data_IF_723811962742
#
_entry.id   IF_723811962742
#
_cell.length_a   1.000
_cell.length_b   1.000
_cell.length_c   1.000
_cell.angle_alpha   90.00
_cell.angle_beta   90.00
_cell.angle_gamma   90.00
#
_symmetry.space_group_name_H-M   'P 1'
#
loop_
_entity.id
_entity.type
_entity.pdbx_description
1 polymer ?
#
# COMPACT_ATOMS: atom_id res chain seq x y z
N UNK A 1 12.20 14.15 10.85
CA UNK A 1 12.66 15.15 10.18
C UNK A 1 12.23 14.91 8.64
N UNK A 2 12.00 16.32 8.00
CA UNK A 2 11.61 16.39 6.84
C UNK A 2 12.98 15.84 5.82
N UNK A 3 12.83 15.06 5.06
CA UNK A 3 13.95 15.15 4.01
C UNK A 3 13.99 15.92 2.85
N UNK A 4 14.71 16.82 2.83
CA UNK A 4 14.47 18.09 1.72
C UNK A 4 14.54 17.36 0.41
N UNK A 5 13.99 17.10 -0.79
CA UNK A 5 14.08 17.14 -1.84
C UNK A 5 14.46 17.82 -2.52
N UNK A 6 15.44 17.62 -3.58
CA UNK A 6 15.95 18.24 -4.43
C UNK A 6 15.50 17.63 -6.43
N UNK A 7 14.67 18.63 -6.86
CA UNK A 7 14.31 18.08 -8.27
C UNK A 7 14.93 19.00 -9.28
N UNK A 8 15.08 18.20 -10.58
CA UNK A 8 15.31 19.15 -11.60
C UNK A 8 14.51 20.23 -11.84
N UNK A 9 15.28 21.31 -12.71
CA UNK A 9 14.34 22.40 -12.92
C UNK A 9 13.26 22.29 -13.85
N UNK A 10 13.28 21.07 -14.71
CA UNK A 10 11.62 20.88 -15.12
C UNK A 10 10.95 19.78 -14.48
N UNK A 11 11.36 19.71 -13.28
CA UNK A 11 10.24 18.97 -12.50
C UNK A 11 9.79 20.17 -11.33
N UNK A 12 7.80 19.60 -10.76
CA UNK A 12 7.57 20.29 -10.21
C UNK A 12 6.76 19.56 -9.34
N UNK A 13 7.50 19.84 -7.74
CA UNK A 13 6.64 19.31 -7.07
C UNK A 13 5.07 19.82 -6.83
N UNK A 14 3.90 18.78 -6.66
CA UNK A 14 2.88 19.12 -6.50
C UNK A 14 1.70 19.21 -5.87
N UNK A 15 2.25 18.03 -4.60
CA UNK A 15 2.21 17.91 -3.51
C UNK A 15 2.65 17.01 -2.79
N UNK A 16 3.19 17.03 -1.61
CA UNK A 16 3.46 15.63 -0.10
C UNK A 16 2.71 15.21 0.65
N UNK A 17 2.39 14.60 1.09
CA UNK A 17 1.59 13.74 1.73
C UNK A 17 2.60 12.98 2.93
N UNK A 18 2.12 12.96 4.18
CA UNK A 18 3.38 12.58 5.52
C UNK A 18 2.10 11.95 6.35
N UNK A 19 3.29 10.74 6.22
CA UNK A 19 2.20 9.47 6.73
C UNK A 19 2.49 8.49 7.97
N UNK A 20 1.82 8.12 8.82
CA UNK A 20 2.45 7.73 10.04
C UNK A 20 1.85 6.16 9.72
N UNK A 21 2.99 5.24 10.06
CA UNK A 21 3.33 3.73 10.26
C UNK A 21 2.07 3.82 11.68
N UNK A 22 1.27 2.08 10.86
CA UNK A 22 0.18 1.78 11.83
C UNK A 22 1.14 0.01 12.23
N UNK A 23 0.03 -0.59 12.05
CA UNK A 23 0.77 -2.17 12.58
C UNK A 23 1.67 -2.47 11.61
N UNK A 24 2.23 -2.09 10.20
CA UNK A 24 2.86 -2.38 9.60
C UNK A 24 3.44 -1.32 8.88
N UNK A 25 4.97 -1.02 8.21
CA UNK A 25 6.13 -1.74 8.80
C UNK A 25 6.33 -1.94 9.97
N UNK A 26 7.55 -3.32 10.64
CA UNK A 26 7.97 -3.41 11.51
C UNK A 26 9.18 -2.86 11.87
N UNK A 27 9.81 -2.31 10.44
CA UNK A 27 11.19 -1.93 10.52
C UNK A 27 11.56 -1.07 9.42
N UNK A 28 12.17 -0.38 9.61
CA UNK A 28 12.77 0.53 8.05
C UNK A 28 13.49 0.14 6.84
N UNK A 29 13.51 -1.31 7.13
CA UNK A 29 14.47 -1.84 6.00
C UNK A 29 13.67 -1.83 4.70
N UNK A 30 14.41 -1.44 3.58
CA UNK A 30 14.33 -1.22 2.30
C UNK A 30 13.92 -2.48 1.39
N UNK A 31 12.51 -2.25 1.04
CA UNK A 31 11.74 -3.41 0.07
C UNK A 31 12.68 -3.82 -1.37
N UNK A 32 13.18 -4.62 -1.24
CA UNK A 32 13.87 -5.59 -2.52
C UNK A 32 13.27 -6.51 -3.51
N UNK A 33 12.48 -7.36 -2.89
CA UNK A 33 11.58 -8.39 -3.15
C UNK A 33 11.09 -8.04 -4.96
N UNK A 34 11.14 -8.41 -6.15
CA UNK A 34 10.91 -8.33 -7.05
C UNK A 34 9.32 -8.94 -7.23
N UNK A 35 8.32 -8.41 -7.61
CA UNK A 35 7.07 -8.44 -7.58
C UNK A 35 6.33 -7.00 -8.07
N UNK A 36 5.21 -6.49 -7.60
CA UNK A 36 4.20 -6.16 -8.15
C UNK A 36 3.62 -5.20 -6.45
N UNK A 37 3.98 -4.29 -6.61
CA UNK A 37 3.64 -3.32 -5.08
C UNK A 37 2.55 -2.44 -5.21
N UNK A 38 1.34 -2.69 -4.75
CA UNK A 38 -0.16 -1.70 -4.78
C UNK A 38 0.02 -0.76 -3.77
N UNK A 39 0.16 0.48 -4.14
CA UNK A 39 -0.43 1.52 -3.30
C UNK A 39 -1.98 1.83 -3.59
N UNK A 40 -2.50 0.56 -2.11
CA UNK A 40 -3.93 1.76 -2.16
C UNK A 40 -4.38 3.20 -1.53
N UNK A 41 -4.67 3.96 -1.58
CA UNK A 41 -5.01 5.25 -1.39
C UNK A 41 -6.26 5.07 -1.25
N UNK A 42 -6.91 5.59 0.35
CA UNK A 42 -7.96 5.49 0.28
C UNK A 42 -8.56 6.45 2.10
N UNK A 43 -9.95 7.00 1.46
CA UNK A 43 -10.30 7.90 2.37
C UNK A 43 -11.06 7.56 3.15
N UNK A 44 -11.40 7.75 4.67
CA UNK A 44 -11.86 7.44 5.61
C UNK A 44 -12.19 8.66 6.15
N UNK A 45 -13.36 8.67 7.43
CA UNK A 45 -13.42 9.06 8.63
C UNK A 45 -12.74 9.29 9.57
N UNK A 46 -12.18 10.23 10.23
CA UNK A 46 -10.99 10.15 11.43
C UNK A 46 -11.54 8.89 12.27
N UNK A 47 -13.06 8.84 12.84
CA UNK A 47 -13.42 7.64 13.80
C UNK A 47 -13.63 6.87 13.33
N UNK A 48 -13.83 6.26 12.19
CA UNK A 48 -13.41 4.31 11.47
C UNK A 48 -11.68 4.13 11.55
N UNK A 49 -10.75 5.29 11.60
CA UNK A 49 -8.89 4.60 11.01
C UNK A 49 -8.92 3.54 12.13
N UNK A 50 -9.72 3.42 13.50
CA UNK A 50 -9.36 2.10 14.42
C UNK A 50 -9.86 0.51 13.72
N UNK A 51 -10.72 1.37 13.77
CA UNK A 51 -11.75 -0.24 12.80
C UNK A 51 -11.35 -0.38 11.75
N UNK A 52 -10.72 -0.11 11.17
CA UNK A 52 -10.34 -0.37 9.61
C UNK A 52 -8.84 -1.04 10.11
N UNK A 53 -8.07 -0.55 11.02
CA UNK A 53 -6.35 -0.93 11.30
C UNK A 53 -6.72 -2.64 12.07
N UNK A 54 -7.90 -2.86 13.06
CA UNK A 54 -8.59 -3.80 13.37
C UNK A 54 -8.29 -4.89 12.55
N UNK A 55 -9.49 -4.29 11.51
CA UNK A 55 -10.04 -5.40 10.72
C UNK A 55 -9.03 -5.89 9.41
N UNK A 56 -7.88 -4.96 9.33
CA UNK A 56 -7.31 -5.46 8.66
C UNK A 56 -6.28 -6.54 9.06
N UNK A 57 -5.58 -6.13 10.61
CA UNK A 57 -5.11 -7.22 11.62
C UNK A 57 -5.98 -8.35 11.64
N UNK A 58 -6.99 -8.54 11.42
CA UNK A 58 -7.67 -9.70 11.61
C UNK A 58 -7.60 -10.29 10.28
N UNK A 59 -7.92 -10.23 9.36
CA UNK A 59 -7.95 -10.37 7.79
C UNK A 59 -6.18 -10.95 7.43
N UNK A 60 -5.49 -9.95 7.19
CA UNK A 60 -4.33 -10.35 6.97
C UNK A 60 -3.33 -11.71 6.95
N UNK A 61 -3.90 -12.66 8.55
CA UNK A 61 -3.02 -13.83 8.46
C UNK A 61 -4.01 -14.87 7.35
N UNK A 62 -4.81 -14.98 7.09
CA UNK A 62 -5.84 -15.48 6.70
C UNK A 62 -5.75 -15.21 5.04
N UNK A 63 -5.52 -13.72 4.43
CA UNK A 63 -4.95 -13.64 3.26
C UNK A 63 -3.67 -13.70 2.93
N UNK A 64 -2.59 -13.54 3.73
CA UNK A 64 -1.26 -13.31 3.44
C UNK A 64 -1.01 -15.54 3.28
N UNK A 65 -1.91 -15.96 3.83
CA UNK A 65 -1.72 -17.54 3.77
C UNK A 65 -2.57 -18.31 2.48
N UNK A 66 -3.29 -17.53 2.20
CA UNK A 66 -3.93 -17.51 1.30
C UNK A 66 -3.53 -17.68 -0.42
N UNK A 67 -2.89 -16.66 -0.47
CA UNK A 67 -2.12 -16.02 -1.88
C UNK A 67 -0.61 -15.80 -1.74
N UNK A 68 0.02 -15.27 -2.47
CA UNK A 68 1.24 -14.92 -2.63
C UNK A 68 1.60 -13.65 -2.65
N UNK A 69 0.98 -13.24 -1.39
CA UNK A 69 1.34 -11.85 -1.14
C UNK A 69 1.94 -11.37 0.54
N UNK A 70 2.00 -9.95 0.58
CA UNK A 70 2.39 -9.93 1.94
C UNK A 70 1.87 -8.20 2.01
N UNK A 71 1.71 -7.75 2.79
CA UNK A 71 0.97 -6.71 3.13
C UNK A 71 2.46 -5.59 3.59
N UNK A 72 2.61 -4.62 3.12
CA UNK A 72 4.19 -4.45 3.63
C UNK A 72 4.11 -3.45 4.41
N UNK A 73 2.47 -2.25 4.41
CA UNK A 73 2.51 -1.36 5.49
C UNK A 73 1.00 -0.47 4.98
N UNK A 74 0.47 -0.11 6.60
CA UNK A 74 -0.78 0.40 6.54
C UNK A 74 -0.48 1.94 6.92
N UNK A 75 -0.63 2.69 6.45
CA UNK A 75 -0.25 4.10 6.96
C UNK A 75 -1.58 5.13 7.08
N UNK A 76 -1.50 6.05 7.90
CA UNK A 76 -2.55 6.84 8.19
C UNK A 76 -1.70 8.56 8.44
N UNK A 77 -2.63 9.04 7.37
CA UNK A 77 -1.67 10.37 7.35
C UNK A 77 -1.87 11.31 8.62
N UNK A 78 -0.97 12.06 8.54
CA UNK A 78 -0.54 12.79 10.01
C UNK A 78 -2.08 13.92 9.99
N UNK A 79 -2.49 14.36 9.52
CA UNK A 79 -3.50 15.05 9.46
C UNK A 79 -4.38 15.39 8.42
N UNK A 80 -5.68 15.61 8.32
CA UNK A 80 -6.59 15.98 7.54
C UNK A 80 -7.99 14.99 7.85
N UNK A 81 -9.21 15.64 7.43
CA UNK A 81 -10.45 15.18 7.45
C UNK A 81 -11.50 15.45 6.26
N UNK A 82 -11.95 14.45 5.72
CA UNK A 82 -11.25 12.42 6.10
C UNK A 82 -9.89 12.51 5.93
N UNK A 83 -10.01 11.19 6.72
CA UNK A 83 -7.80 10.50 7.01
C UNK A 83 -8.04 10.20 5.36
N UNK A 84 -6.72 10.49 5.46
CA UNK A 84 -6.22 9.56 4.28
C UNK A 84 -5.46 8.42 4.76
N UNK A 85 -5.61 7.14 4.34
CA UNK A 85 -4.62 6.52 4.90
C UNK A 85 -4.16 5.71 3.00
N UNK A 86 -2.92 4.80 3.49
CA UNK A 86 -2.40 4.10 2.36
C UNK A 86 -1.92 2.90 2.93
N UNK A 87 -2.53 1.55 2.05
CA UNK A 87 -1.88 0.34 2.26
C UNK A 87 -0.76 0.20 1.31
N UNK A 88 0.06 -0.68 1.38
CA UNK A 88 0.80 -1.16 0.59
C UNK A 88 1.07 -2.59 0.41
N UNK A 89 0.87 -3.23 -0.26
CA UNK A 89 0.76 -4.82 -0.49
C UNK A 89 1.25 -5.08 -1.84
N UNK A 90 2.80 -6.14 -1.41
CA UNK A 90 3.27 -6.81 -2.46
C UNK A 90 2.33 -8.22 -2.62
N UNK A 91 2.59 -8.38 -4.26
CA UNK A 91 2.27 -9.64 -4.98
C UNK A 91 3.04 -9.69 -5.93
N UNK A 92 3.59 -11.49 -5.89
CA UNK A 92 4.03 -11.79 -6.71
C UNK A 92 4.00 -11.15 -8.17
N UNK A 93 2.93 -11.26 -8.73
CA UNK A 93 2.26 -10.92 -10.07
C UNK A 93 0.89 -9.96 -10.07
N UNK A 94 0.66 -9.82 -11.40
CA UNK A 94 -0.99 -9.21 -11.61
C UNK A 94 -1.67 -10.38 -11.34
N UNK A 95 -1.31 -11.75 -11.90
CA UNK A 95 -2.24 -12.40 -11.50
C UNK A 95 -2.68 -12.81 -10.32
N UNK A 96 -1.82 -12.76 -9.11
CA UNK A 96 -2.01 -13.18 -7.77
C UNK A 96 -2.92 -11.78 -7.51
N UNK A 97 -2.77 -10.94 -8.24
CA UNK A 97 -3.21 -9.89 -7.31
C UNK A 97 -4.97 -9.71 -8.00
N UNK A 98 -4.76 -10.57 -9.15
CA UNK A 98 -6.50 -10.42 -9.60
C UNK A 98 -7.25 -11.22 -8.80
N UNK A 99 -6.50 -12.70 -8.58
CA UNK A 99 -6.97 -13.96 -8.10
C UNK A 99 -7.65 -13.30 -6.45
N UNK A 100 -6.31 -12.31 -5.50
CA UNK A 100 -6.72 -12.04 -4.57
C UNK A 100 -7.91 -11.15 -4.45
N UNK A 101 -8.38 -10.49 -5.11
CA UNK A 101 -9.96 -9.90 -5.38
C UNK A 101 -11.23 -10.40 -5.12
N UNK A 102 -10.81 -11.97 -5.08
CA UNK A 102 -12.00 -13.09 -4.54
C UNK A 102 -10.85 -13.87 -3.32
N UNK A 103 -10.93 -13.27 -2.12
CA UNK A 103 -10.76 -13.60 -0.66
C UNK A 103 -11.31 -14.92 -0.31
N UNK A 104 -10.49 -15.28 0.73
CA UNK A 104 -11.38 -16.61 1.47
C UNK A 104 -12.05 -15.96 2.21
N UNK A 105 -13.25 -16.87 2.49
CA UNK A 105 -14.89 -16.44 3.43
C UNK A 105 -14.41 -15.80 4.69
N UNK A 106 -13.36 -16.77 5.17
CA UNK A 106 -12.63 -15.77 6.55
C UNK A 106 -12.19 -14.48 6.28
N UNK A 107 -11.49 -13.66 5.53
CA UNK A 107 -10.94 -12.89 5.17
C UNK A 107 -11.93 -11.74 4.49
N UNK A 108 -13.18 -12.20 3.92
CA UNK A 108 -13.74 -11.40 2.87
C UNK A 108 -14.80 -10.43 3.89
N UNK A 109 -15.69 -10.85 5.42
CA UNK A 109 -16.23 -10.66 5.47
C UNK A 109 -15.73 -9.05 6.54
N UNK A 110 -14.47 -8.97 7.25
CA UNK A 110 -13.17 -7.88 7.51
C UNK A 110 -13.42 -7.10 6.43
N UNK A 111 -13.32 -7.60 4.89
CA UNK A 111 -12.65 -6.92 3.71
C UNK A 111 -14.18 -5.96 3.57
N UNK A 112 -14.89 -6.49 3.48
CA UNK A 112 -16.68 -5.85 3.72
C UNK A 112 -16.88 -4.40 4.36
N UNK A 113 -16.14 -5.08 5.58
CA UNK A 113 -16.98 -3.71 6.17
C UNK A 113 -15.81 -2.96 6.31
N UNK A 114 -14.59 -2.75 6.16
CA UNK A 114 -13.55 -2.50 5.66
C UNK A 114 -13.79 -1.66 4.13
N UNK A 115 -14.40 -1.97 3.10
CA UNK A 115 -14.41 -1.33 2.20
C UNK A 115 -16.29 -0.16 2.88
N UNK A 116 -16.92 -0.31 3.07
CA UNK A 116 -18.03 0.08 3.68
C UNK A 116 -17.15 1.68 4.46
N UNK A 117 -16.61 1.01 5.25
CA UNK A 117 -15.82 2.45 6.10
C UNK A 117 -14.86 3.23 5.00
N UNK A 118 -14.98 2.95 4.26
CA UNK A 118 -13.67 3.75 2.80
C UNK A 118 -14.88 4.33 2.07
N UNK A 119 -14.48 5.96 1.82
CA UNK A 119 -15.29 6.45 1.42
C UNK A 119 -15.14 7.00 -0.33
N UNK A 120 -13.53 6.71 -0.68
CA UNK A 120 -12.68 6.71 -1.82
C UNK A 120 -11.67 5.94 -1.83
N UNK A 121 -11.82 4.97 -2.72
CA UNK A 121 -10.21 3.99 -2.90
C UNK A 121 -9.66 4.57 -4.48
N UNK A 122 -8.20 4.59 -4.74
CA UNK A 122 -7.21 4.32 -5.76
C UNK A 122 -6.23 3.58 -5.54
N UNK A 123 -6.16 2.41 -6.17
CA UNK A 123 -5.30 1.63 -5.81
C UNK A 123 -4.48 1.63 -7.43
N UNK A 124 -3.14 1.55 -6.98
CA UNK A 124 -2.05 1.88 -7.92
C UNK A 124 -0.88 0.91 -7.92
N UNK A 125 -1.19 0.24 -9.44
CA UNK A 125 -0.18 -0.84 -9.31
C UNK A 125 1.68 -0.32 -9.54
N UNK A 126 2.51 -0.85 -8.51
CA UNK A 126 4.20 -0.56 -8.97
C UNK A 126 4.95 -1.34 -9.30
N UNK A 127 6.14 -1.15 -9.68
CA UNK A 127 7.32 -2.14 -9.68
C UNK A 127 8.19 -1.53 -9.21
N UNK A 128 9.14 -2.44 -8.26
CA UNK A 128 10.40 -1.52 -7.92
C UNK A 128 11.34 -0.98 -9.33
N UNK A 129 11.89 0.14 -9.05
CA UNK A 129 13.58 -0.25 -10.12
C UNK A 129 14.52 -0.02 -9.58
N UNK A 130 15.15 -0.63 -9.83
CA UNK A 130 16.04 -1.60 -9.05
C UNK A 130 17.79 -0.29 -10.03
N UNK A 131 18.82 -0.55 -9.27
CA UNK A 131 19.83 -0.45 -9.98
C UNK A 131 20.09 -0.93 -11.42
N UNK A 132 20.37 -2.47 -11.13
CA UNK A 132 20.68 -3.40 -12.38
C UNK A 132 19.62 -3.58 -13.63
N UNK A 133 18.13 -2.85 -12.82
CA UNK A 133 16.71 -3.30 -13.83
C UNK A 133 17.16 -1.51 -14.75
N UNK A 134 17.76 -0.95 -13.92
CA UNK A 134 17.85 0.31 -15.35
C UNK A 134 19.03 0.01 -16.23
N UNK A 135 19.75 -0.53 -14.95
CA UNK A 135 21.37 -1.25 -16.86
C UNK A 135 20.84 -1.81 -17.71
N UNK A 136 19.96 -2.72 -17.57
CA UNK A 136 19.16 -3.61 -18.51
C UNK A 136 18.57 -2.95 -19.21
N UNK A 137 17.71 -2.25 -18.82
CA UNK A 137 17.08 -1.01 -19.92
C UNK A 137 17.74 -0.40 -20.74
N UNK A 138 18.50 -0.02 -20.15
CA UNK A 138 19.43 1.13 -21.02
C UNK A 138 20.66 0.11 -21.99
N UNK A 139 20.55 -1.29 -21.72
CA UNK A 139 21.32 -1.96 -22.79
C UNK A 139 20.68 -2.81 -23.79
N UNK A 140 19.21 -1.95 -23.39
CA UNK A 140 18.29 -2.94 -24.71
C UNK A 140 17.71 -1.99 -26.01
N UNK A 141 18.32 -0.32 -25.33
CA UNK A 141 17.68 0.82 -25.84
C UNK A 141 19.30 0.71 -27.17
#
# INVERSE_FOLDING_TARGET
TQTSLSFPDDVQLLSTHLFNPTLRPLDHQARTRAGIYVFRWFSVLPDAVDEIIQLSYNAWPTFEGSFETEVQGLFVEATGQPSEMLLITWYKNLSVWEESRHPPENARESFLRRHQLTLNAKPIATMLNMPESQSQLVSHA
#
